data_IF_979004576396
#
_entry.id   IF_979004576396
#
_cell.length_a   1.000
_cell.length_b   1.000
_cell.length_c   1.000
_cell.angle_alpha   90.00
_cell.angle_beta   90.00
_cell.angle_gamma   90.00
#
_symmetry.space_group_name_H-M   'P 1'
#
loop_
_entity.id
_entity.type
_entity.pdbx_description
1 polymer ?
#
# COMPACT_ATOMS: atom_id res chain seq x y z
N UNK A 1 -0.25 25.26 -5.23
CA UNK A 1 0.40 24.25 -4.43
C UNK A 1 0.78 23.21 -4.84
N UNK A 2 2.14 22.86 -4.82
CA UNK A 2 2.33 21.39 -5.60
C UNK A 2 1.97 20.28 -4.16
N UNK A 3 1.11 19.30 -4.88
CA UNK A 3 0.29 18.72 -3.11
C UNK A 3 1.59 18.05 -2.49
N UNK A 4 2.44 17.40 -3.12
CA UNK A 4 3.80 16.38 -2.29
C UNK A 4 3.19 15.02 -1.37
N UNK A 5 1.58 14.97 -1.16
CA UNK A 5 1.24 13.56 -0.54
C UNK A 5 -0.22 13.97 -0.69
N UNK A 6 -0.71 12.34 -0.72
CA UNK A 6 -1.82 11.41 -1.32
C UNK A 6 -2.52 10.76 -0.16
N UNK A 7 -3.93 10.17 -0.14
CA UNK A 7 -4.37 10.04 1.37
C UNK A 7 -5.12 8.48 0.41
N UNK A 8 -4.49 7.53 1.47
CA UNK A 8 -4.81 6.04 1.52
C UNK A 8 -6.71 6.11 2.22
N UNK A 9 -7.92 6.00 1.50
CA UNK A 9 -9.00 5.32 2.77
C UNK A 9 -8.95 4.42 3.58
N UNK A 10 -8.80 4.73 5.15
CA UNK A 10 -8.64 3.63 5.95
C UNK A 10 -9.74 2.54 6.08
N UNK A 11 -11.37 3.00 5.68
CA UNK A 11 -12.14 1.89 5.39
C UNK A 11 -12.31 0.86 4.32
N UNK A 12 -11.03 1.24 3.45
CA UNK A 12 -10.46 0.08 2.16
C UNK A 12 -9.31 -0.35 2.17
N UNK A 13 -8.92 -0.37 3.65
CA UNK A 13 -7.40 -1.00 3.83
C UNK A 13 -7.63 -1.50 5.37
N UNK A 14 -7.97 -1.23 6.01
CA UNK A 14 -8.07 -1.37 7.16
C UNK A 14 -8.94 -3.16 7.47
N UNK A 15 -8.51 -3.95 8.50
CA UNK A 15 -9.59 -5.26 8.42
C UNK A 15 -10.86 -4.82 8.93
N UNK A 16 -11.60 -5.61 8.79
CA UNK A 16 -13.03 -5.59 8.75
C UNK A 16 -13.72 -6.36 9.89
N UNK A 17 -13.23 -7.59 9.08
CA UNK A 17 -14.19 -8.89 9.76
C UNK A 17 -12.97 -10.23 10.06
N UNK A 18 -12.73 -10.81 10.90
CA UNK A 18 -12.06 -12.07 11.57
C UNK A 18 -12.44 -13.36 10.97
N UNK A 19 -13.18 -13.87 10.43
CA UNK A 19 -13.99 -14.84 9.63
C UNK A 19 -13.77 -15.08 8.18
N UNK A 20 -13.22 -14.97 7.44
CA UNK A 20 -12.59 -14.93 6.06
C UNK A 20 -11.56 -15.80 6.09
N UNK A 21 -11.12 -16.10 4.93
CA UNK A 21 -9.85 -16.23 4.21
C UNK A 21 -8.97 -15.16 4.35
N UNK A 22 -7.92 -14.75 4.78
CA UNK A 22 -6.70 -13.73 5.20
C UNK A 22 -6.53 -13.62 4.26
N UNK A 23 -6.08 -14.72 3.00
CA UNK A 23 -5.22 -14.34 1.86
C UNK A 23 -5.60 -13.76 1.21
N UNK A 24 -6.92 -14.25 0.46
CA UNK A 24 -8.44 -13.67 -0.22
C UNK A 24 -8.44 -11.99 0.14
N UNK A 25 -8.84 -12.15 1.69
CA UNK A 25 -8.87 -10.92 2.14
C UNK A 25 -7.81 -9.59 2.19
N UNK A 26 -6.60 -10.12 2.19
CA UNK A 26 -5.39 -9.15 2.02
C UNK A 26 -5.25 -8.73 0.63
N UNK A 27 -5.73 -10.10 -0.46
CA UNK A 27 -5.63 -9.79 -2.14
C UNK A 27 -6.96 -8.75 -2.12
N UNK A 28 -8.11 -8.62 -2.02
CA UNK A 28 -8.91 -7.59 -2.52
C UNK A 28 -8.58 -6.11 -2.12
N UNK A 29 -8.11 -6.04 -0.55
CA UNK A 29 -7.55 -4.85 -0.03
C UNK A 29 -6.04 -4.05 -0.79
N UNK A 30 -5.25 -4.95 -1.03
CA UNK A 30 -4.00 -4.70 -2.05
C UNK A 30 -4.23 -4.37 -3.12
N UNK A 31 -5.47 -4.68 -4.16
CA UNK A 31 -5.91 -4.25 -5.30
C UNK A 31 -6.38 -2.85 -5.25
N UNK A 32 -7.49 -2.41 -4.18
CA UNK A 32 -7.65 -1.08 -3.92
C UNK A 32 -6.06 -0.15 -4.17
N UNK A 33 -5.15 -0.69 -3.12
CA UNK A 33 -3.97 0.23 -2.93
C UNK A 33 -3.30 0.10 -4.61
N UNK A 34 -3.35 -1.26 -5.04
CA UNK A 34 -2.93 -1.35 -6.62
C UNK A 34 -3.26 -0.12 -7.40
N UNK A 35 -4.63 -0.43 -7.23
CA UNK A 35 -5.28 1.23 -7.99
C UNK A 35 -4.89 2.29 -7.91
N UNK A 36 -4.52 2.66 -6.88
CA UNK A 36 -3.95 4.38 -6.19
C UNK A 36 -2.69 4.47 -6.83
N UNK A 37 -2.04 3.45 -6.30
CA UNK A 37 -0.51 3.12 -7.22
C UNK A 37 -0.08 3.54 -8.29
N UNK A 38 -1.32 2.76 -9.20
CA UNK A 38 -1.36 3.22 -10.71
C UNK A 38 -1.27 4.76 -11.30
N UNK A 39 -2.08 5.33 -10.10
CA UNK A 39 -2.42 7.02 -10.73
C UNK A 39 -1.22 7.33 -10.09
N UNK A 40 -0.63 7.84 -8.52
CA UNK A 40 0.54 8.21 -8.12
C UNK A 40 1.82 9.12 -9.39
N UNK A 41 1.68 9.75 -9.23
CA UNK A 41 2.33 10.27 -9.65
C UNK A 41 4.29 10.35 -9.13
N UNK A 42 5.16 10.45 -10.11
CA UNK A 42 6.31 10.16 -9.69
C UNK A 42 6.71 11.59 -8.82
N UNK A 43 7.13 11.37 -7.36
CA UNK A 43 7.61 12.37 -6.03
C UNK A 43 6.72 12.77 -5.39
N UNK A 44 5.23 12.31 -5.20
CA UNK A 44 3.97 11.89 -4.90
C UNK A 44 4.54 10.75 -3.40
N UNK A 45 3.81 11.22 -2.19
CA UNK A 45 3.93 10.08 -1.07
C UNK A 45 2.72 9.81 -0.80
N UNK A 46 2.52 8.07 -0.13
CA UNK A 46 0.88 7.97 0.28
C UNK A 46 1.20 7.88 1.47
N UNK A 47 -0.37 8.52 2.43
CA UNK A 47 -0.43 8.52 3.32
C UNK A 47 -1.39 7.55 3.90
N UNK A 48 -1.27 6.18 4.43
CA UNK A 48 -2.18 5.38 4.57
C UNK A 48 -2.24 4.92 5.82
N UNK A 49 -2.95 5.55 6.66
CA UNK A 49 -3.79 5.53 7.81
C UNK A 49 -4.71 3.81 7.74
N UNK A 50 -3.91 2.81 8.73
CA UNK A 50 -4.76 1.70 9.03
C UNK A 50 -4.97 1.29 10.57
N UNK A 51 -6.50 0.86 10.36
CA UNK A 51 -6.77 0.59 12.22
C UNK A 51 -6.72 -0.99 11.83
N UNK A 52 -5.74 -1.66 12.77
CA UNK A 52 -5.54 -2.76 13.59
C UNK A 52 -6.72 -2.82 14.72
N UNK A 53 -8.33 -3.63 14.76
CA UNK A 53 -9.01 -3.52 15.44
C UNK A 53 -9.58 -2.16 16.45
N UNK A 54 -8.53 -1.65 17.19
CA UNK A 54 -8.49 -0.60 18.09
C UNK A 54 -7.30 0.17 18.20
N UNK A 55 -6.20 -0.32 17.13
CA UNK A 55 -5.08 0.61 17.02
C UNK A 55 -4.67 0.85 15.68
N UNK A 56 -4.01 2.54 15.87
CA UNK A 56 -3.86 3.23 14.77
C UNK A 56 -2.62 3.07 14.00
N UNK A 57 -2.09 2.79 13.29
CA UNK A 57 -0.93 2.88 12.38
C UNK A 57 -1.07 3.73 10.96
N UNK A 58 0.35 4.36 10.81
CA UNK A 58 -0.25 5.07 9.78
C UNK A 58 1.58 4.19 8.77
N UNK A 59 1.21 4.39 7.20
CA UNK A 59 2.38 4.02 6.18
C UNK A 59 2.82 5.27 5.47
N UNK A 60 3.50 5.78 5.41
CA UNK A 60 3.88 6.40 4.47
C UNK A 60 4.91 5.71 2.99
N UNK A 61 4.28 5.67 2.06
CA UNK A 61 4.92 4.83 1.18
C UNK A 61 5.00 5.45 -0.28
N UNK A 62 6.18 5.68 -0.54
CA UNK A 62 6.76 5.70 -1.60
C UNK A 62 7.13 4.65 -2.99
N UNK A 63 6.22 4.21 -4.07
CA UNK A 63 6.25 3.77 -4.65
C UNK A 63 7.31 3.71 -6.00
N UNK A 64 8.28 5.06 -5.86
CA UNK A 64 8.73 5.01 -6.64
C UNK A 64 10.25 4.57 -6.33
N UNK A 65 10.54 5.17 -4.83
CA UNK A 65 11.70 4.93 -4.52
C UNK A 65 11.65 3.52 -3.91
N UNK A 66 10.64 2.65 -4.32
CA UNK A 66 10.56 1.69 -2.74
C UNK A 66 10.65 1.75 -1.65
N UNK A 67 10.25 2.16 -0.99
CA UNK A 67 10.01 2.63 0.58
C UNK A 67 9.21 2.61 1.21
N UNK A 68 8.88 2.55 2.43
CA UNK A 68 7.65 2.22 2.85
C UNK A 68 8.31 2.73 4.56
N UNK A 69 7.53 3.80 5.44
CA UNK A 69 8.08 4.31 6.57
C UNK A 69 6.57 3.70 7.76
N UNK A 70 6.75 3.21 8.65
CA UNK A 70 5.48 3.08 9.60
C UNK A 70 5.99 3.61 10.86
N UNK A 71 4.82 3.95 11.31
CA UNK A 71 5.01 5.17 12.49
C UNK A 71 3.61 4.27 13.45
N UNK A 72 4.25 3.80 14.18
CA UNK A 72 3.56 3.12 15.09
C UNK A 72 3.46 3.53 16.67
N UNK A 73 2.48 4.45 16.94
CA UNK A 73 2.75 4.71 18.21
C UNK A 73 2.99 3.99 19.75
N UNK A 74 3.22 3.20 19.39
CA UNK A 74 3.27 2.01 20.64
C UNK A 74 4.70 1.28 20.52
N UNK A 75 5.58 1.71 19.70
CA UNK A 75 6.90 1.33 18.94
C UNK A 75 7.03 0.05 18.79
N UNK A 76 5.98 -0.92 18.70
CA UNK A 76 6.13 -2.07 18.24
C UNK A 76 6.31 -2.06 16.72
N UNK A 77 6.52 -3.24 16.07
CA UNK A 77 6.76 -3.71 14.70
C UNK A 77 5.11 -3.72 13.86
N UNK A 78 4.72 -3.04 12.82
CA UNK A 78 3.43 -3.43 12.49
C UNK A 78 3.02 -4.32 12.05
N UNK A 79 1.76 -5.59 12.58
CA UNK A 79 1.28 -6.93 12.71
C UNK A 79 1.10 -7.24 10.96
N UNK A 80 1.53 -8.44 10.80
CA UNK A 80 1.64 -9.47 9.78
C UNK A 80 0.76 -9.10 8.30
N UNK A 81 -0.70 -8.90 8.78
CA UNK A 81 -1.94 -8.67 7.97
C UNK A 81 -1.41 -7.07 7.07
N UNK A 82 -1.18 -6.53 7.77
CA UNK A 82 -0.38 -5.20 7.19
C UNK A 82 0.96 -5.25 6.47
N UNK A 83 1.60 -5.83 6.79
CA UNK A 83 2.73 -5.77 6.14
C UNK A 83 2.33 -6.94 4.78
N UNK A 84 1.72 -7.82 4.75
CA UNK A 84 1.35 -8.68 3.96
C UNK A 84 0.71 -7.88 2.98
N UNK A 85 -0.31 -7.19 2.98
CA UNK A 85 -1.05 -6.08 2.63
C UNK A 85 -0.15 -5.21 1.62
N UNK A 86 0.63 -4.27 2.62
CA UNK A 86 1.48 -2.92 1.55
C UNK A 86 2.34 -4.24 0.71
N UNK A 87 2.95 -5.08 1.26
CA UNK A 87 4.18 -5.83 0.38
C UNK A 87 3.47 -6.46 -0.99
N UNK A 88 1.99 -7.21 -0.42
CA UNK A 88 1.48 -7.91 -1.88
C UNK A 88 1.37 -6.34 -2.96
N UNK A 89 0.64 -4.99 -2.17
CA UNK A 89 0.59 -4.40 -3.71
C UNK A 89 1.39 -3.88 -4.20
N UNK A 90 2.98 -3.71 -3.31
CA UNK A 90 3.92 -2.85 -3.94
C UNK A 90 4.52 -4.43 -5.14
N UNK A 91 4.57 -5.01 -4.31
CA UNK A 91 5.05 -6.35 -5.57
C UNK A 91 4.20 -6.15 -6.81
N UNK A 92 3.12 -6.47 -6.57
CA UNK A 92 2.35 -6.25 -8.28
C UNK A 92 2.02 -5.03 -8.71
N UNK A 93 2.90 -3.85 -8.29
CA UNK A 93 2.88 -2.64 -8.75
C UNK A 93 4.66 -2.06 -9.45
N UNK A 94 5.24 -3.19 -9.03
CA UNK A 94 6.91 -3.24 -9.33
C UNK A 94 6.73 -4.43 -10.70
N UNK A 95 5.77 -5.46 -10.57
CA UNK A 95 5.17 -5.97 -11.92
C UNK A 95 5.17 -5.67 -13.05
N UNK A 96 3.55 -4.44 -12.69
CA UNK A 96 3.36 -3.55 -13.78
C UNK A 96 4.17 -2.63 -14.55
N UNK A 97 5.25 -1.69 -13.52
CA UNK A 97 6.52 -0.85 -13.87
C UNK A 97 7.43 -1.45 -14.60
N UNK A 98 7.56 -2.96 -14.45
CA UNK A 98 9.00 -3.21 -14.97
C UNK A 98 8.57 -3.57 -16.39
N UNK A 99 7.20 -4.48 -16.28
CA UNK A 99 6.24 -4.91 -17.29
C UNK A 99 6.34 -3.67 -18.86
N UNK A 100 6.09 -2.51 -18.07
CA UNK A 100 5.17 -1.47 -19.09
C UNK A 100 6.72 -1.36 -19.40
N UNK A 101 8.37 -1.03 -18.90
CA UNK A 101 9.62 -0.92 -19.15
C UNK A 101 9.81 -1.89 -20.65
N UNK A 102 9.64 -2.95 -20.08
CA UNK A 102 10.10 -4.37 -21.60
C UNK A 102 9.14 -4.12 -22.69
N UNK A 103 7.98 -3.71 -22.43
CA UNK A 103 7.20 -3.22 -23.37
C UNK A 103 7.75 -2.22 -24.42
N UNK A 104 8.05 -1.10 -23.93
CA UNK A 104 8.74 0.29 -24.37
C UNK A 104 10.01 0.09 -25.34
N UNK A 105 11.03 -1.15 -24.95
CA UNK A 105 12.02 -1.70 -25.77
C UNK A 105 11.87 -2.45 -26.26
N UNK A 106 10.85 -2.54 -27.21
CA UNK A 106 10.46 -3.81 -28.10
C UNK A 106 10.44 -2.63 -29.40
N UNK A 107 11.25 -2.27 -29.84
CA UNK A 107 11.26 -0.73 -31.25
C UNK A 107 12.93 -1.13 -31.66
#
# INVERSE_FOLDING_TARGET
MDQRFEFISPVLVSPVQQNVDRAAYVRERAEYILRILRNAPKGKRLLMPYNSCQHWILAVIDPWDDSVLYFNPLGNEPGDDFKDLITTALNDWKLLVGSGVRQRRNW
#
